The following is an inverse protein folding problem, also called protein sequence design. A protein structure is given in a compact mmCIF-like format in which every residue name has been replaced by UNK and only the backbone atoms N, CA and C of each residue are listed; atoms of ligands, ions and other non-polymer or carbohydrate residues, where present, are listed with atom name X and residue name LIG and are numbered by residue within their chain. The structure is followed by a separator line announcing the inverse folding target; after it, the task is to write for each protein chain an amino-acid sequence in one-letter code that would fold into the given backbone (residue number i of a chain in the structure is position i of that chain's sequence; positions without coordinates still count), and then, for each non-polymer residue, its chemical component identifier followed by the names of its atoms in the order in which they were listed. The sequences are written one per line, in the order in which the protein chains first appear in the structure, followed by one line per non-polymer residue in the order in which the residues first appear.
data_IF_406669538970
#
_entry.id   IF_406669538970
#
_cell.length_a   1.000
_cell.length_b   1.000
_cell.length_c   1.000
_cell.angle_alpha   90.00
_cell.angle_beta   90.00
_cell.angle_gamma   90.00
#
_symmetry.space_group_name_H-M   'P 1'
#
loop_
_entity.id
_entity.type
_entity.pdbx_description
1 polymer ?
#
# COMPACT_ATOMS: atom_id res chain seq x y z
N UNK A 1 7.28 -3.05 38.22
CA UNK A 1 8.13 -4.19 37.07
C UNK A 1 7.88 -3.43 36.14
N UNK A 2 8.73 -3.44 34.80
CA UNK A 2 8.96 -3.00 34.05
C UNK A 2 7.87 -4.62 32.97
N UNK A 3 6.94 -4.97 32.49
CA UNK A 3 6.76 -5.90 31.40
C UNK A 3 7.13 -5.20 30.32
N UNK A 4 7.69 -7.01 29.75
CA UNK A 4 8.26 -7.61 28.46
C UNK A 4 7.39 -7.05 27.56
N UNK A 5 7.49 -6.25 26.64
CA UNK A 5 7.02 -6.05 25.34
C UNK A 5 7.07 -7.39 24.51
N UNK A 6 5.93 -7.79 23.64
CA UNK A 6 6.46 -8.77 22.30
C UNK A 6 8.10 -8.26 21.80
N UNK A 7 8.61 -9.20 21.28
CA UNK A 7 10.31 -8.80 20.73
C UNK A 7 9.75 -8.24 19.38
N UNK A 8 9.14 -8.60 18.67
CA UNK A 8 8.58 -7.68 17.84
C UNK A 8 8.28 -6.27 17.71
N UNK A 9 7.99 -5.84 18.39
CA UNK A 9 7.66 -4.55 18.75
C UNK A 9 8.94 -3.51 19.21
N UNK A 10 10.38 -4.32 19.51
CA UNK A 10 11.67 -4.00 19.42
C UNK A 10 12.36 -3.84 18.63
N UNK A 11 11.78 -4.30 17.53
CA UNK A 11 12.15 -4.32 15.72
C UNK A 11 11.82 -3.03 15.16
N UNK A 12 10.58 -2.29 16.16
CA UNK A 12 9.85 -1.37 14.89
C UNK A 12 10.63 -0.17 15.45
N UNK A 13 10.81 0.55 14.11
CA UNK A 13 11.34 1.99 14.21
C UNK A 13 10.15 3.13 14.42
N UNK A 14 10.52 3.79 15.23
CA UNK A 14 9.08 4.88 15.55
C UNK A 14 9.49 5.90 14.17
N UNK A 15 8.21 6.31 13.48
CA UNK A 15 7.48 7.05 12.24
C UNK A 15 9.33 8.37 12.38
N UNK A 16 9.72 8.46 11.37
CA UNK A 16 10.10 9.79 10.96
C UNK A 16 9.12 10.82 10.92
N UNK A 17 8.32 10.24 9.83
CA UNK A 17 7.39 11.53 9.52
C UNK A 17 7.11 12.08 10.34
N UNK A 18 5.94 11.07 11.59
CA UNK A 18 5.34 11.79 12.62
C UNK A 18 6.50 12.41 13.35
N UNK A 19 7.37 12.00 13.48
CA UNK A 19 8.53 13.04 14.55
C UNK A 19 9.14 14.82 13.76
N UNK A 20 8.98 14.41 12.56
CA UNK A 20 9.50 15.42 11.89
C UNK A 20 8.01 16.33 11.90
N UNK A 21 6.68 15.62 11.69
CA UNK A 21 5.76 16.67 11.91
C UNK A 21 5.72 17.44 13.48
N UNK A 22 6.03 16.78 14.56
CA UNK A 22 5.73 17.36 15.57
C UNK A 22 7.07 18.64 15.59
N UNK A 23 8.32 18.03 15.18
CA UNK A 23 9.27 19.13 15.75
C UNK A 23 8.49 20.44 14.62
N UNK A 24 8.17 20.02 13.64
CA UNK A 24 7.84 21.59 12.40
C UNK A 24 6.83 22.10 13.53
N UNK A 25 5.46 21.52 14.51
CA UNK A 25 4.37 22.12 15.19
C UNK A 25 5.11 22.51 16.32
N UNK A 26 5.68 21.94 16.60
CA UNK A 26 6.68 22.90 18.18
C UNK A 26 7.56 24.08 17.78
N UNK A 27 7.90 23.86 16.80
CA UNK A 27 8.73 25.12 16.33
C UNK A 27 7.44 26.25 15.94
N UNK A 28 6.75 26.04 14.99
CA UNK A 28 5.68 27.18 14.94
C UNK A 28 4.80 27.68 16.19
N UNK A 29 4.69 26.49 17.03
CA UNK A 29 3.93 27.40 18.62
C UNK A 29 5.31 27.80 19.62
N UNK A 30 6.60 27.99 19.18
CA UNK A 30 7.51 28.79 19.58
C UNK A 30 7.43 30.21 18.67
N UNK A 31 6.42 30.70 17.57
CA UNK A 31 6.87 31.48 16.76
C UNK A 31 7.35 31.68 15.25
N UNK A 32 8.73 30.54 15.39
CA UNK A 32 9.34 30.20 13.88
C UNK A 32 8.32 30.22 12.57
N UNK A 33 8.75 30.83 11.61
CA UNK A 33 8.22 30.53 10.11
C UNK A 33 8.98 29.24 9.98
N UNK A 34 7.27 28.06 9.54
CA UNK A 34 8.28 26.95 9.64
C UNK A 34 7.76 26.28 7.47
N UNK A 35 8.20 26.30 6.90
CA UNK A 35 7.26 25.12 5.96
C UNK A 35 7.67 23.53 6.16
N UNK A 36 6.44 23.39 6.08
CA UNK A 36 6.62 21.84 6.81
C UNK A 36 6.03 21.02 5.18
N UNK A 37 6.92 20.13 4.95
CA UNK A 37 6.68 18.97 3.34
C UNK A 37 7.14 17.82 4.19
N UNK A 38 6.22 17.17 5.52
CA UNK A 38 6.74 15.90 6.19
C UNK A 38 5.97 15.22 6.03
N UNK A 39 4.29 15.84 5.36
CA UNK A 39 3.40 14.60 5.81
C UNK A 39 2.37 15.30 4.37
N UNK A 40 2.25 14.32 3.61
CA UNK A 40 1.60 14.60 2.25
C UNK A 40 0.02 13.92 2.66
N UNK A 41 -1.28 14.63 2.11
CA UNK A 41 -2.84 14.78 2.54
C UNK A 41 -3.51 15.70 1.20
N UNK A 42 -4.42 15.07 0.50
CA UNK A 42 -5.33 15.81 -0.47
C UNK A 42 -5.70 17.35 0.20
N UNK A 43 -5.42 18.88 0.31
CA UNK A 43 -5.09 19.89 0.24
C UNK A 43 -7.25 20.73 0.49
N UNK A 44 -7.95 19.94 -0.39
CA UNK A 44 -9.22 20.05 -0.62
C UNK A 44 -10.00 19.02 0.86
N UNK A 45 -10.75 19.92 1.20
CA UNK A 45 -12.18 19.45 2.02
C UNK A 45 -12.47 18.01 1.42
N UNK A 46 -13.29 17.04 1.84
CA UNK A 46 -14.18 16.40 1.90
C UNK A 46 -15.38 16.74 1.36
N UNK A 47 -15.98 16.15 -0.61
CA UNK A 47 -16.67 16.63 -1.10
C UNK A 47 -17.89 17.04 -0.17
N UNK A 48 -18.85 18.06 -0.61
CA UNK A 48 -20.06 18.14 -0.03
C UNK A 48 -21.27 16.62 0.26
N UNK A 49 -21.72 16.23 -1.40
CA UNK A 49 -21.78 15.34 -1.39
C UNK A 49 -21.48 13.69 -0.32
N UNK A 50 -20.27 13.68 -0.27
CA UNK A 50 -20.03 12.66 0.83
C UNK A 50 -20.16 13.37 2.15
N UNK A 51 -19.82 14.28 2.55
CA UNK A 51 -20.03 14.60 3.81
C UNK A 51 -21.73 14.50 4.13
N UNK A 52 -22.63 14.99 3.55
CA UNK A 52 -24.01 14.85 3.57
C UNK A 52 -24.64 13.32 3.72
N UNK A 53 -23.66 12.34 2.68
CA UNK A 53 -24.32 10.79 2.76
C UNK A 53 -23.54 10.38 4.08
N UNK A 54 -22.30 11.00 4.71
CA UNK A 54 -22.35 10.34 6.05
C UNK A 54 -23.14 10.77 6.76
N UNK A 55 -23.91 12.03 6.83
CA UNK A 55 -24.95 12.65 7.73
C UNK A 55 -25.88 11.82 8.37
N UNK A 56 -26.11 11.53 6.55
CA UNK A 56 -27.15 10.63 6.37
C UNK A 56 -27.48 9.63 6.97
N UNK A 57 -26.28 8.71 6.78
CA UNK A 57 -26.31 7.51 7.30
C UNK A 57 -26.02 7.66 8.89
N UNK A 58 -25.70 8.10 9.51
CA UNK A 58 -25.63 8.08 10.91
C UNK A 58 -27.21 8.78 11.24
N UNK A 59 -27.86 9.29 10.72
CA UNK A 59 -29.01 9.51 11.10
C UNK A 59 -29.98 8.48 10.93
N UNK A 60 -29.68 7.34 9.57
CA UNK A 60 -30.01 6.13 9.19
C UNK A 60 -29.98 5.57 10.42
N UNK A 61 -29.11 5.36 11.65
CA UNK A 61 -28.96 4.30 12.37
C UNK A 61 -27.39 3.43 11.78
N UNK A 62 -26.77 3.86 11.37
CA UNK A 62 -25.76 2.86 10.23
C UNK A 62 -24.44 2.81 11.34
N UNK A 63 -24.83 2.72 12.54
CA UNK A 63 -23.69 3.12 13.68
C UNK A 63 -23.51 1.48 14.38
N UNK A 64 -24.13 0.70 13.71
CA UNK A 64 -23.83 -1.28 14.24
C UNK A 64 -22.99 -1.42 13.69
N UNK A 65 -22.70 -2.61 14.09
CA UNK A 65 -21.57 -4.06 14.00
C UNK A 65 -22.10 -3.97 12.11
N UNK A 66 -20.98 -4.40 11.33
CA UNK A 66 -20.99 -4.97 10.23
C UNK A 66 -20.64 -6.12 9.97
N UNK A 67 -20.78 -6.70 8.77
CA UNK A 67 -19.91 -7.82 8.80
C UNK A 67 -18.44 -8.08 8.53
N UNK A 68 -17.62 -9.21 8.57
CA UNK A 68 -16.31 -9.15 9.09
C UNK A 68 -15.27 -8.33 7.92
N UNK A 69 -15.83 -8.82 6.64
CA UNK A 69 -15.62 -8.57 5.30
C UNK A 69 -15.78 -6.94 5.06
N UNK A 70 -16.98 -6.19 5.66
CA UNK A 70 -17.13 -5.06 4.77
C UNK A 70 -19.00 -5.26 4.96
N UNK A 71 -19.45 -4.11 4.83
CA UNK A 71 -20.90 -3.92 3.96
C UNK A 71 -20.82 -4.56 2.54
N UNK A 72 -22.11 -5.31 2.50
CA UNK A 72 -22.14 -5.89 0.86
C UNK A 72 -22.39 -4.72 0.23
N UNK A 73 -23.33 -3.55 0.24
CA UNK A 73 -23.55 -2.65 -0.81
C UNK A 73 -22.02 -1.78 -0.89
N UNK A 74 -21.37 -1.66 0.18
CA UNK A 74 -20.21 -0.63 0.12
C UNK A 74 -18.99 -1.91 -0.76
N UNK A 75 -18.70 -3.17 -0.62
CA UNK A 75 -18.08 -4.22 -1.49
C UNK A 75 -18.57 -4.50 -2.74
N UNK A 76 -20.00 -3.81 -3.05
CA UNK A 76 -20.48 -4.24 -4.24
C UNK A 76 -20.21 -2.93 -5.29
N UNK A 77 -20.03 -2.03 -4.59
CA UNK A 77 -19.26 -0.20 -4.98
C UNK A 77 -18.18 -0.51 -5.37
N UNK A 78 -17.08 -1.17 -4.71
CA UNK A 78 -16.08 -1.45 -5.05
C UNK A 78 -15.97 -2.17 -6.20
N UNK A 79 -16.76 -3.32 -6.56
CA UNK A 79 -16.23 -4.54 -7.58
C UNK A 79 -16.84 -3.72 -8.56
N UNK A 80 -17.88 -2.90 -8.54
CA UNK A 80 -18.48 -1.90 -9.84
C UNK A 80 -17.53 -0.98 -9.93
N UNK A 81 -16.59 -0.70 -9.11
CA UNK A 81 -15.58 0.92 -9.67
C UNK A 81 -14.59 0.16 -10.28
N UNK A 82 -13.88 -1.03 -9.84
CA UNK A 82 -12.81 -1.66 -10.68
C UNK A 82 -13.02 -2.45 -11.63
N UNK A 83 -14.63 -2.48 -12.40
CA UNK A 83 -15.34 -3.20 -13.23
C UNK A 83 -15.06 -1.84 -14.20
N UNK A 84 -15.45 -0.70 -13.91
CA UNK A 84 -15.89 0.36 -14.95
C UNK A 84 -14.38 1.34 -14.95
N UNK A 85 -13.61 1.17 -14.05
CA UNK A 85 -12.42 2.54 -13.98
C UNK A 85 -10.95 1.30 -14.38
N UNK A 86 -10.85 0.29 -13.57
CA UNK A 86 -9.60 -0.91 -14.00
C UNK A 86 -9.76 -1.43 -14.77
N UNK A 87 -10.85 -2.02 -15.24
CA UNK A 87 -11.20 -3.34 -16.16
C UNK A 87 -10.83 -4.20 -15.42
N UNK A 88 -11.27 -4.60 -14.52
CA UNK A 88 -10.50 -5.84 -13.22
C UNK A 88 -12.52 -6.13 -13.14
N UNK A 89 -12.53 -7.42 -12.90
CA UNK A 89 -13.94 -8.25 -12.54
C UNK A 89 -13.25 -8.91 -11.17
N UNK A 90 -14.08 -8.75 -10.17
CA UNK A 90 -13.84 -9.33 -8.97
C UNK A 90 -15.53 -9.76 -8.80
N UNK A 91 -15.64 -11.22 -7.71
CA UNK A 91 -16.64 -11.85 -6.82
C UNK A 91 -16.50 -10.98 -5.28
N UNK A 92 -17.61 -10.30 -5.45
CA UNK A 92 -17.97 -9.49 -3.64
C UNK A 92 -17.16 -10.72 -2.57
N UNK A 93 -16.44 -11.42 -2.41
CA UNK A 93 -15.86 -12.45 -1.65
C UNK A 93 -14.55 -12.25 -1.89
N UNK A 94 -14.22 -11.55 -3.27
CA UNK A 94 -13.09 -11.52 -3.31
C UNK A 94 -12.68 -9.82 -3.00
N UNK A 95 -13.74 -9.36 -1.97
CA UNK A 95 -13.49 -8.05 -1.37
C UNK A 95 -13.30 -7.43 -0.59
N UNK A 96 -12.44 -7.34 0.36
CA UNK A 96 -12.02 -6.76 2.07
C UNK A 96 -11.58 -5.45 2.25
N UNK A 97 -12.80 -4.90 3.24
CA UNK A 97 -12.92 -3.84 3.67
C UNK A 97 -12.41 -3.43 4.94
N UNK A 98 -11.15 -2.47 4.98
CA UNK A 98 -10.84 -2.65 6.40
C UNK A 98 -10.51 -0.82 6.98
N UNK A 99 -9.95 -0.24 8.05
CA UNK A 99 -10.04 0.66 8.64
C UNK A 99 -9.27 1.99 7.46
N UNK A 100 -9.10 1.74 6.73
CA UNK A 100 -7.85 2.60 5.59
C UNK A 100 -6.82 1.35 5.36
N UNK A 101 -6.13 1.64 3.99
CA UNK A 101 -5.03 0.93 3.61
C UNK A 101 -3.95 0.68 4.37
N UNK A 102 -3.48 1.22 5.14
CA UNK A 102 -2.71 1.36 6.04
C UNK A 102 -2.77 -0.59 7.50
N UNK A 103 -4.15 -0.78 7.39
CA UNK A 103 -4.63 -1.72 8.02
C UNK A 103 -4.75 -3.09 7.08
N UNK A 104 -5.29 -2.74 5.78
CA UNK A 104 -4.86 -3.87 4.98
C UNK A 104 -3.79 -4.45 4.66
N UNK A 105 -2.71 -3.24 4.71
CA UNK A 105 -1.44 -4.00 4.37
C UNK A 105 -0.36 -4.52 5.57
N UNK A 106 -0.74 -3.82 6.68
CA UNK A 106 -0.50 -4.32 7.81
C UNK A 106 -0.93 -5.85 8.16
N UNK A 107 -2.62 -6.08 8.01
CA UNK A 107 -3.18 -7.06 7.90
C UNK A 107 -2.73 -8.28 6.92
N UNK A 108 -2.91 -7.96 6.03
CA UNK A 108 -1.82 -8.82 4.53
C UNK A 108 -0.88 -9.20 5.01
N UNK A 109 -0.01 -8.39 5.33
CA UNK A 109 1.62 -8.69 6.02
C UNK A 109 1.44 -10.22 6.94
N UNK A 110 0.94 -9.89 8.26
CA UNK A 110 0.30 -10.80 9.48
C UNK A 110 -0.07 -11.95 8.72
N UNK A 111 -0.99 -12.18 8.10
CA UNK A 111 -1.65 -13.22 7.61
C UNK A 111 -1.07 -13.92 6.62
N UNK A 112 0.07 -13.62 6.00
CA UNK A 112 0.82 -13.75 4.58
C UNK A 112 2.44 -14.52 4.68
N UNK A 113 3.03 -13.59 6.02
CA UNK A 113 4.58 -13.92 6.28
C UNK A 113 4.86 -14.09 7.66
N UNK A 114 5.66 -14.90 8.05
CA UNK A 114 5.94 -14.87 9.57
C UNK A 114 7.85 -15.40 9.86
N UNK A 115 8.18 -15.93 10.35
CA UNK A 115 9.23 -16.57 10.77
C UNK A 115 10.31 -16.60 10.10
N UNK A 116 11.12 -16.73 9.49
CA UNK A 116 11.95 -16.94 8.45
C UNK A 116 11.80 -16.56 6.77
N UNK A 117 10.48 -15.50 6.65
CA UNK A 117 10.33 -15.34 5.45
C UNK A 117 10.72 -14.23 5.33
N UNK A 118 11.21 -13.94 3.62
CA UNK A 118 11.67 -12.35 3.74
C UNK A 118 10.88 -11.74 2.25
N UNK A 119 10.28 -10.35 2.36
CA UNK A 119 9.65 -9.46 1.83
C UNK A 119 10.36 -8.48 1.08
N UNK A 120 10.50 -8.51 0.03
CA UNK A 120 10.86 -7.79 -0.85
C UNK A 120 10.00 -6.37 -0.60
N UNK A 121 10.66 -4.84 -0.46
CA UNK A 121 10.70 -3.45 -0.95
C UNK A 121 11.56 -2.91 -1.37
N UNK A 122 11.18 -2.19 -2.57
CA UNK A 122 11.75 -1.28 -3.06
C UNK A 122 12.03 -0.05 -2.89
N UNK A 123 13.42 0.81 -2.34
CA UNK A 123 13.83 1.90 -1.97
C UNK A 123 13.97 2.81 -3.06
N UNK A 124 13.51 4.17 -3.05
CA UNK A 124 12.67 4.76 -1.67
C UNK A 124 11.66 4.10 -1.65
N UNK A 125 11.13 4.06 -0.27
CA UNK A 125 9.71 3.19 0.21
C UNK A 125 9.18 4.57 1.52
N UNK A 126 7.88 3.89 1.24
CA UNK A 126 6.65 4.47 2.30
C UNK A 126 7.49 4.10 3.96
N UNK A 127 7.98 4.84 4.34
CA UNK A 127 8.69 4.46 5.54
C UNK A 127 7.59 3.17 6.90
N UNK A 128 6.58 3.26 6.45
CA UNK A 128 5.44 1.93 7.07
C UNK A 128 5.84 0.46 6.53
N UNK A 129 6.42 0.58 5.06
CA UNK A 129 6.60 -0.67 4.49
C UNK A 129 7.27 -2.22 5.26
N UNK A 130 8.70 -1.62 5.71
CA UNK A 130 9.16 -2.47 6.67
C UNK A 130 8.85 -2.69 7.77
N UNK A 131 8.07 -1.97 8.38
CA UNK A 131 7.51 -2.01 9.73
C UNK A 131 6.09 -3.20 9.48
N UNK A 132 5.56 -2.96 8.48
CA UNK A 132 4.45 -4.32 8.82
C UNK A 132 5.32 -5.58 8.75
N UNK A 133 5.89 -5.47 7.46
CA UNK A 133 6.49 -7.08 7.46
C UNK A 133 7.23 -7.58 9.06
N UNK A 134 8.03 -6.68 9.59
CA UNK A 134 8.82 -6.79 10.89
C UNK A 134 7.49 -7.22 11.84
N UNK A 135 6.34 -6.68 11.75
CA UNK A 135 4.90 -6.72 12.69
C UNK A 135 4.61 -8.43 12.57
N UNK A 136 4.86 -8.68 10.95
CA UNK A 136 4.39 -10.12 10.90
C UNK A 136 5.59 -11.03 11.38
N UNK A 137 6.56 -10.95 11.57
CA UNK A 137 7.88 -11.87 12.30
C UNK A 137 8.80 -11.61 11.05
N UNK A 138 8.35 -11.64 9.67
CA UNK A 138 9.35 -11.24 8.58
C UNK A 138 10.61 -10.74 8.44
N UNK A 139 11.28 -10.72 7.72
CA UNK A 139 12.72 -9.68 7.47
C UNK A 139 11.84 -8.93 5.89
N UNK A 140 12.34 -7.22 5.88
CA UNK A 140 12.37 -6.82 4.44
C UNK A 140 13.69 -6.80 3.69
N UNK A 141 13.81 -7.64 2.78
CA UNK A 141 14.52 -7.43 1.76
C UNK A 141 14.48 -5.95 0.85
N UNK A 142 15.63 -5.54 0.98
CA UNK A 142 15.36 -3.93 0.59
C UNK A 142 16.40 -3.99 -1.09
N UNK A 143 15.58 -3.69 -2.01
CA UNK A 143 15.84 -3.34 -3.24
C UNK A 143 16.28 -2.07 -4.10
N UNK A 144 16.98 -1.39 -4.59
CA UNK A 144 17.27 0.02 -4.97
C UNK A 144 16.04 -0.11 -6.36
N UNK A 145 15.85 1.07 -6.64
CA UNK A 145 14.94 1.37 -7.84
C UNK A 145 16.22 2.28 -8.40
N UNK A 146 15.68 2.09 -9.78
CA UNK A 146 16.68 3.46 -11.10
C UNK A 146 16.18 4.73 -11.23
N UNK A 147 16.30 5.54 -10.52
CA UNK A 147 16.45 7.01 -10.84
C UNK A 147 15.95 7.73 -12.11
N UNK A 148 16.99 7.09 -12.70
CA UNK A 148 17.32 7.26 -14.16
C UNK A 148 16.07 6.46 -15.46
N UNK A 149 15.20 5.55 -14.52
CA UNK A 149 14.12 4.82 -15.01
C UNK A 149 13.01 4.73 -14.10
N UNK A 150 12.80 6.43 -14.08
CA UNK A 150 11.63 6.42 -13.11
C UNK A 150 11.42 6.05 -12.15
N UNK A 151 12.38 5.34 -11.56
CA UNK A 151 11.99 4.68 -10.10
C UNK A 151 11.82 2.77 -10.26
N UNK A 152 12.03 2.45 -11.32
CA UNK A 152 11.55 1.25 -11.39
C UNK A 152 12.69 0.59 -10.65
N UNK A 153 12.41 -0.82 -10.46
CA UNK A 153 13.56 -1.88 -9.79
C UNK A 153 14.70 -1.77 -10.61
N UNK A 154 15.65 -1.93 -9.69
CA UNK A 154 17.10 -2.44 -10.44
C UNK A 154 17.16 -4.56 -10.08
N UNK A 155 16.91 -4.80 -11.42
CA UNK A 155 16.41 -6.28 -11.89
C UNK A 155 17.60 -6.75 -11.64
N UNK A 156 18.69 -6.37 -12.35
CA UNK A 156 20.27 -6.81 -12.17
C UNK A 156 20.70 -7.35 -10.51
N UNK A 157 20.04 -6.11 -9.32
CA UNK A 157 20.89 -6.36 -7.99
C UNK A 157 19.81 -7.06 -8.03
N UNK A 158 18.56 -7.27 -7.80
CA UNK A 158 17.23 -8.52 -7.48
C UNK A 158 17.69 -9.82 -8.19
N UNK A 159 18.01 -9.82 -8.99
CA UNK A 159 18.68 -11.19 -9.62
C UNK A 159 19.85 -11.49 -9.18
N UNK A 160 20.74 -10.82 -8.53
CA UNK A 160 22.16 -11.65 -7.82
C UNK A 160 21.53 -11.60 -6.29
N UNK A 161 20.47 -11.34 -5.80
CA UNK A 161 20.70 -11.71 -4.27
C UNK A 161 19.80 -13.41 -4.11
N UNK A 162 20.21 -13.80 -3.02
CA UNK A 162 19.71 -15.25 -2.47
C UNK A 162 18.06 -15.07 -2.18
N UNK A 163 17.19 -15.30 -2.90
CA UNK A 163 15.75 -15.21 -3.18
C UNK A 163 15.04 -16.53 -2.28
N UNK A 164 16.13 -17.70 -1.58
CA UNK A 164 15.15 -18.56 -1.59
C UNK A 164 14.09 -18.18 -0.10
N UNK A 165 14.64 -17.45 0.27
CA UNK A 165 13.80 -16.95 1.84
C UNK A 165 12.38 -16.08 1.32
N UNK A 166 12.53 -15.57 0.32
CA UNK A 166 11.81 -14.50 -0.41
C UNK A 166 10.25 -15.10 -0.62
N UNK A 167 9.04 -14.56 0.37
CA UNK A 167 7.77 -14.96 0.24
C UNK A 167 7.35 -14.19 -1.20
N UNK A 168 7.38 -13.10 -0.68
CA UNK A 168 6.13 -12.00 -1.51
C UNK A 168 7.16 -10.70 -1.73
N UNK A 169 6.52 -9.63 -2.16
CA UNK A 169 7.02 -8.46 -2.36
C UNK A 169 5.55 -7.58 -1.91
N UNK A 170 5.85 -6.28 -1.80
CA UNK A 170 5.32 -5.23 -1.78
C UNK A 170 5.79 -4.37 -2.74
N UNK A 171 4.75 -3.96 -3.84
CA UNK A 171 4.83 -2.59 -4.84
C UNK A 171 4.03 -1.39 -5.20
N UNK A 172 4.62 -0.37 -4.77
CA UNK A 172 3.93 0.38 -4.49
C UNK A 172 4.09 1.38 -6.06
N UNK A 173 2.77 1.47 -6.62
CA UNK A 173 3.34 2.38 -8.09
C UNK A 173 1.75 2.68 -8.59
N UNK A 174 1.51 4.26 -8.52
CA UNK A 174 1.98 5.02 -8.15
C UNK A 174 2.87 5.27 -7.17
N UNK A 175 3.84 5.35 -6.77
CA UNK A 175 5.37 4.99 -5.45
C UNK A 175 4.95 6.57 -4.25
N UNK A 176 5.33 6.16 -3.22
CA UNK A 176 5.50 7.02 -2.17
C UNK A 176 7.17 6.53 -1.90
N UNK A 177 7.96 7.19 -1.73
CA UNK A 177 8.02 9.47 -2.03
C UNK A 177 8.29 9.95 -3.49
N UNK A 178 8.47 8.62 -4.43
CA UNK A 178 8.85 9.23 -5.07
C UNK A 178 8.28 9.83 -6.66
N UNK A 179 7.02 9.57 -6.52
CA UNK A 179 5.87 9.36 -7.38
C UNK A 179 6.13 8.75 -8.88
N UNK A 180 7.11 7.93 -8.79
CA UNK A 180 7.37 7.31 -10.37
C UNK A 180 6.29 6.26 -10.19
N UNK A 181 5.69 6.03 -11.58
CA UNK A 181 4.79 4.83 -12.18
C UNK A 181 5.67 4.03 -13.04
N UNK A 182 5.58 2.67 -12.46
CA UNK A 182 6.21 1.96 -13.21
C UNK A 182 5.95 1.76 -14.30
N UNK A 183 6.75 1.18 -15.73
CA UNK A 183 6.37 0.93 -16.75
C UNK A 183 5.19 -0.14 -17.20
N UNK A 184 4.10 -0.86 -17.64
CA UNK A 184 4.39 -2.15 -18.27
C UNK A 184 4.75 -3.06 -18.54
N UNK A 185 6.39 -3.07 -19.20
CA UNK A 185 7.59 -3.82 -19.27
C UNK A 185 7.91 -4.17 -17.76
N UNK A 186 8.00 -3.21 -16.89
CA UNK A 186 8.47 -3.60 -15.60
C UNK A 186 7.80 -4.37 -14.66
N UNK A 187 6.15 -3.65 -15.02
CA UNK A 187 5.08 -4.66 -14.46
C UNK A 187 5.12 -6.04 -14.75
N UNK A 188 5.51 -6.27 -16.12
CA UNK A 188 5.30 -7.90 -16.57
C UNK A 188 6.27 -8.58 -16.36
N UNK A 189 7.47 -8.00 -16.02
CA UNK A 189 9.12 -8.65 -16.08
C UNK A 189 8.58 -9.21 -14.48
N UNK A 190 8.61 -7.86 -13.64
CA UNK A 190 8.32 -8.08 -12.16
C UNK A 190 7.29 -9.45 -11.35
N UNK A 191 5.80 -9.34 -12.27
CA UNK A 191 5.08 -10.33 -12.32
C UNK A 191 5.63 -11.89 -12.93
N UNK A 192 6.25 -12.01 -13.49
CA UNK A 192 6.88 -13.02 -14.02
C UNK A 192 7.65 -13.59 -13.13
N UNK A 193 8.60 -13.27 -12.78
CA UNK A 193 9.55 -13.60 -11.28
C UNK A 193 8.67 -13.57 -10.38
N UNK A 194 7.60 -13.11 -10.54
CA UNK A 194 6.83 -13.37 -8.79
C UNK A 194 6.33 -15.05 -9.05
N UNK A 195 5.62 -15.17 -10.34
CA UNK A 195 5.34 -15.82 -10.51
C UNK A 195 5.99 -17.40 -10.75
N UNK A 196 6.86 -17.26 -11.39
CA UNK A 196 8.00 -18.22 -10.82
C UNK A 196 8.80 -18.59 -10.12
N UNK A 197 8.54 -17.64 -8.89
CA UNK A 197 9.22 -18.15 -7.80
C UNK A 197 7.96 -18.42 -6.25
N UNK A 198 6.80 -18.07 -7.18
CA UNK A 198 5.73 -18.69 -6.00
C UNK A 198 5.34 -17.18 -5.41
N UNK A 199 5.85 -15.98 -5.54
CA UNK A 199 5.89 -15.19 -4.57
C UNK A 199 4.05 -14.49 -4.17
N UNK A 200 4.14 -13.75 -3.55
CA UNK A 200 2.63 -13.28 -2.96
C UNK A 200 3.40 -12.07 -3.33
N UNK A 201 2.38 -10.82 -4.08
CA UNK A 201 2.60 -9.32 -4.25
C UNK A 201 1.59 -9.03 -4.04
N UNK A 202 2.02 -7.93 -2.80
CA UNK A 202 0.85 -6.87 -1.98
C UNK A 202 0.93 -6.00 -3.48
N UNK A 203 0.01 -5.26 -3.84
CA UNK A 203 0.14 -4.19 -4.88
C UNK A 203 -0.76 -2.94 -4.14
N UNK A 204 -0.17 -1.60 -3.83
CA UNK A 204 -0.42 -0.70 -3.03
C UNK A 204 -0.57 0.44 -4.22
N UNK A 205 -1.96 0.28 -4.58
CA UNK A 205 -2.01 1.31 -5.28
C UNK A 205 -2.95 2.44 -5.39
N UNK A 206 -2.72 3.09 -4.06
CA UNK A 206 -3.46 3.89 -3.43
C UNK A 206 -3.67 5.59 -4.31
N UNK A 207 -2.10 5.64 -4.76
CA UNK A 207 -2.40 6.79 -5.56
C UNK A 207 -2.74 6.64 -7.28
N UNK A 208 -3.25 6.06 -7.40
CA UNK A 208 -3.60 5.49 -8.75
C UNK A 208 -4.98 6.64 -9.33
N UNK A 209 -4.99 7.62 -8.63
CA UNK A 209 -5.47 8.98 -9.52
C UNK A 209 -4.49 10.24 -9.64
N UNK A 210 -3.52 9.84 -8.73
CA UNK A 210 -2.17 10.97 -8.43
C UNK A 210 -1.29 10.75 -9.48
N UNK A 211 -1.93 10.85 -11.05
CA UNK A 211 -0.78 10.48 -12.57
C UNK A 211 -1.03 11.44 -13.08
N UNK A 212 0.22 12.63 -13.30
CA UNK A 212 0.14 13.81 -13.94
C UNK A 212 0.53 14.05 -15.35
N UNK A 213 1.63 12.69 -15.39
CA UNK A 213 1.81 12.32 -16.54
C UNK A 213 1.33 10.93 -17.04
N UNK A 214 1.34 10.12 -18.32
CA UNK A 214 1.16 9.52 -18.68
C UNK A 214 -0.55 8.53 -17.90
N UNK A 215 -0.78 7.09 -17.94
CA UNK A 215 -1.85 6.67 -17.51
C UNK A 215 -1.54 5.62 -16.92
N UNK A 216 -2.07 5.04 -15.49
CA UNK A 216 -1.95 4.11 -14.49
C UNK A 216 -2.45 3.13 -15.06
N UNK A 217 -1.91 1.74 -14.96
CA UNK A 217 -2.44 0.37 -15.42
C UNK A 217 -2.33 -0.21 -13.95
N UNK A 218 -3.18 -0.61 -13.40
CA UNK A 218 -3.45 -1.84 -12.13
C UNK A 218 -2.56 -2.78 -12.38
N UNK A 219 -1.93 -3.40 -11.81
CA UNK A 219 -0.90 -4.27 -11.65
C UNK A 219 -1.67 -5.81 -11.81
N UNK A 220 -3.02 -5.85 -11.55
CA UNK A 220 -3.43 -6.78 -11.24
C UNK A 220 -4.17 -6.89 -13.17
N UNK A 221 -4.64 -5.96 -13.65
CA UNK A 221 -4.74 -5.95 -14.98
C UNK A 221 -3.68 -6.70 -16.32
N UNK A 222 -2.43 -5.72 -15.82
CA UNK A 222 -1.32 -6.28 -16.12
C UNK A 222 -1.17 -7.78 -15.91
N UNK A 223 -1.77 -8.34 -15.07
CA UNK A 223 -1.33 -9.89 -14.60
C UNK A 223 -2.59 -10.98 -15.90
N UNK A 224 -3.56 -10.15 -15.77
CA UNK A 224 -5.14 -10.61 -16.40
C UNK A 224 -4.51 -10.58 -18.08
N UNK A 225 -4.16 -9.05 -18.36
CA UNK A 225 -4.13 -9.36 -20.04
C UNK A 225 -3.05 -9.74 -20.72
N UNK A 226 -2.00 -10.16 -19.90
CA UNK A 226 -0.72 -10.87 -19.85
C UNK A 226 -0.56 -12.56 -19.53
N UNK A 227 -1.85 -13.16 -19.00
CA UNK A 227 -2.02 -14.42 -18.73
C UNK A 227 -1.01 -14.71 -17.89
N UNK A 228 -0.38 -13.77 -16.71
CA UNK A 228 1.10 -14.50 -16.22
C UNK A 228 0.37 -15.25 -14.89
N UNK A 229 -0.54 -14.75 -14.33
CA UNK A 229 -1.19 -15.48 -13.07
C UNK A 229 -0.42 -16.05 -11.99
N UNK A 230 0.28 -15.04 -11.71
CA UNK A 230 0.42 -14.31 -10.43
C UNK A 230 -0.40 -14.41 -9.19
N UNK A 231 0.49 -14.16 -8.30
CA UNK A 231 -1.10 -14.13 -7.00
C UNK A 231 -0.80 -12.59 -6.22
N UNK A 232 -1.55 -11.84 -6.69
CA UNK A 232 -1.45 -10.57 -6.05
C UNK A 232 -2.89 -10.29 -5.20
N UNK A 233 -2.95 -8.68 -4.07
CA UNK A 233 -3.56 -8.80 -3.68
C UNK A 233 -3.43 -6.97 -3.88
N UNK A 234 -4.37 -6.20 -4.48
CA UNK A 234 -4.53 -5.09 -4.84
C UNK A 234 -5.41 -4.48 -3.39
N UNK A 235 -4.21 -3.58 -3.08
CA UNK A 235 -4.51 -2.57 -1.90
C UNK A 235 -4.96 -1.06 -2.45
N UNK A 236 -6.45 -0.43 -2.72
CA UNK A 236 -6.78 0.86 -2.71
C UNK A 236 -7.29 1.20 -1.43
N UNK A 237 -7.39 3.05 -1.23
CA UNK A 237 -7.94 4.04 -0.21
C UNK A 237 -8.66 4.78 -1.02
N UNK A 238 -9.35 5.53 -0.19
CA UNK A 238 -10.51 6.52 -0.44
C UNK A 238 -9.89 7.54 0.13
N UNK A 239 -8.54 7.73 0.81
CA UNK A 239 -8.32 8.85 0.89
C UNK A 239 -7.38 9.83 0.38
N UNK A 240 -6.80 9.15 -0.48
CA UNK A 240 -5.73 9.97 -1.96
C UNK A 240 -6.89 9.79 -3.07
N UNK A 241 -8.27 9.59 -3.15
CA UNK A 241 -8.75 9.88 -4.33
C UNK A 241 -10.16 11.09 -4.49
#
# INVERSE_FOLDING_TARGET
MKHKLADRVDKIQPSFTLQMATIAAEMRARGESVINFSVGEPDFNTPENIINAGKKAMDQGYTKYTAGPGMIEFRQAICNKLKRENGLEYDINEILVSNGEKQSLSTACQALFGQGDEVIVFQPYWVSFPEFIRLADAEPLLINTLPEKNFEPDFEELLSKNLKAVKGLILNSPSNPTGGVWSEEALIRMLKIAKKHNWIVISDECYERLVYDGEFTSTEKINRDYNINATIITCLSLSKT
#
